data_IF_112836304957
#
_entry.id   IF_112836304957
#
_cell.length_a   1.000
_cell.length_b   1.000
_cell.length_c   1.000
_cell.angle_alpha   90.00
_cell.angle_beta   90.00
_cell.angle_gamma   90.00
#
_symmetry.space_group_name_H-M   'P 1'
#
loop_
_entity.id
_entity.type
_entity.pdbx_description
1 polymer ?
#
# COMPACT_ATOMS: atom_id res chain seq x y z
N UNK A 1 -34.81 22.21 15.09
CA UNK A 1 -33.60 21.13 14.89
C UNK A 1 -32.01 21.93 14.64
N UNK A 2 -31.15 21.93 15.92
CA UNK A 2 -30.19 22.58 16.19
C UNK A 2 -29.11 21.91 15.68
N UNK A 3 -28.50 22.44 14.55
CA UNK A 3 -27.26 22.24 14.04
C UNK A 3 -26.11 22.32 14.60
N UNK A 4 -25.56 21.17 14.56
CA UNK A 4 -23.73 20.30 15.21
C UNK A 4 -23.27 21.00 14.31
N UNK A 5 -22.61 21.31 15.37
CA UNK A 5 -20.83 22.14 14.58
C UNK A 5 -19.87 21.31 15.02
N UNK A 6 -18.82 21.16 13.68
CA UNK A 6 -17.73 20.06 13.50
C UNK A 6 -16.43 20.74 14.27
N UNK A 7 -15.96 20.46 15.19
CA UNK A 7 -15.08 20.61 16.08
C UNK A 7 -13.93 21.32 14.82
N UNK A 8 -12.98 22.39 15.37
CA UNK A 8 -12.02 23.02 14.53
C UNK A 8 -10.80 22.03 14.47
N UNK A 9 -10.11 22.53 13.39
CA UNK A 9 -8.78 21.51 13.15
C UNK A 9 -7.90 22.10 13.95
N UNK A 10 -6.38 21.66 13.97
CA UNK A 10 -5.74 22.63 14.55
C UNK A 10 -5.14 23.25 13.93
N UNK A 11 -4.50 24.68 13.85
CA UNK A 11 -3.37 25.22 13.03
C UNK A 11 -2.17 24.54 12.95
N UNK A 12 -1.93 25.02 11.48
CA UNK A 12 -0.71 24.66 11.15
C UNK A 12 0.14 26.31 11.27
N UNK A 13 1.31 26.24 11.82
CA UNK A 13 2.01 27.14 11.74
C UNK A 13 2.09 27.79 10.46
N UNK A 14 2.64 28.95 10.37
CA UNK A 14 2.75 29.80 9.40
C UNK A 14 4.31 29.36 8.50
N UNK A 15 4.36 29.11 7.72
CA UNK A 15 6.60 29.28 7.39
C UNK A 15 5.81 30.38 5.98
N UNK A 16 7.11 31.39 6.33
CA UNK A 16 6.75 32.31 5.15
C UNK A 16 7.71 31.75 4.04
N UNK A 17 6.40 32.16 2.80
CA UNK A 17 7.62 31.79 1.42
C UNK A 17 8.41 33.20 0.42
N UNK A 18 9.05 33.72 0.35
CA UNK A 18 9.94 34.01 -0.62
C UNK A 18 9.04 34.20 -1.94
N UNK A 19 8.17 34.83 -2.75
CA UNK A 19 8.18 34.73 -4.24
C UNK A 19 9.67 35.50 -5.02
N UNK A 20 9.87 34.43 -5.82
CA UNK A 20 10.39 35.27 -7.15
C UNK A 20 9.26 35.32 -8.55
N UNK A 21 9.25 36.59 -9.05
CA UNK A 21 8.32 36.58 -10.03
C UNK A 21 8.04 35.33 -11.60
N UNK A 22 7.57 35.26 -12.49
CA UNK A 22 7.75 34.43 -13.46
C UNK A 22 8.25 35.36 -14.73
N UNK A 23 8.78 34.77 -15.95
CA UNK A 23 8.98 35.01 -17.13
C UNK A 23 8.81 33.67 -18.50
N UNK A 24 8.10 34.24 -19.16
CA UNK A 24 8.15 33.05 -19.98
C UNK A 24 7.28 32.42 -20.64
N UNK A 25 6.21 32.62 -21.38
CA UNK A 25 5.16 31.78 -21.97
C UNK A 25 5.62 31.50 -23.42
N UNK A 26 5.21 29.98 -23.23
CA UNK A 26 5.09 29.58 -24.71
C UNK A 26 3.79 28.77 -25.32
N UNK A 27 2.72 29.19 -26.02
CA UNK A 27 1.95 29.17 -26.63
C UNK A 27 1.79 27.75 -27.11
N UNK A 28 1.15 26.44 -27.70
CA UNK A 28 0.80 25.36 -28.53
C UNK A 28 -0.71 25.51 -28.77
N UNK A 29 -1.46 25.69 -29.98
CA UNK A 29 -2.79 25.46 -30.37
C UNK A 29 -2.83 24.34 -30.67
N UNK A 30 -4.56 24.26 -30.52
CA UNK A 30 -5.67 23.69 -30.70
C UNK A 30 -5.69 22.93 -32.23
N UNK A 31 -5.52 21.86 -32.47
CA UNK A 31 -6.08 21.67 -34.19
C UNK A 31 -6.91 20.84 -34.44
N UNK A 32 -8.16 20.43 -34.27
CA UNK A 32 -9.66 19.56 -34.80
C UNK A 32 -9.24 20.00 -36.19
N UNK A 33 -9.72 18.71 -36.78
CA UNK A 33 -10.49 18.25 -37.72
C UNK A 33 -10.65 16.67 -38.73
N UNK A 34 -10.99 16.01 -38.65
CA UNK A 34 -11.16 15.06 -39.82
C UNK A 34 -11.77 15.39 -41.05
N UNK A 35 -11.24 14.47 -42.42
CA UNK A 35 -11.73 13.90 -43.22
C UNK A 35 -13.01 12.60 -43.05
N UNK A 36 -13.84 12.74 -43.90
CA UNK A 36 -14.97 11.60 -44.00
C UNK A 36 -14.39 11.65 -45.63
N UNK A 37 -14.84 10.11 -46.33
CA UNK A 37 -15.42 9.65 -47.49
C UNK A 37 -15.03 8.22 -47.63
N UNK A 38 -16.36 7.72 -47.91
CA UNK A 38 -17.27 6.40 -48.52
C UNK A 38 -17.02 6.41 -50.06
N UNK A 39 -16.70 4.68 -50.67
CA UNK A 39 -17.81 4.48 -51.49
C UNK A 39 -17.16 3.19 -51.84
N UNK A 40 -18.14 2.24 -52.56
CA UNK A 40 -18.53 0.54 -52.22
C UNK A 40 -18.00 -0.60 -52.87
N UNK A 41 -18.04 -1.39 -52.12
CA UNK A 41 -18.51 -2.89 -52.64
C UNK A 41 -17.47 -4.17 -53.45
N UNK A 42 -17.39 -5.08 -53.49
CA UNK A 42 -18.66 -5.92 -53.35
C UNK A 42 -17.90 -7.40 -52.69
N UNK A 43 -19.20 -7.95 -52.55
CA UNK A 43 -19.36 -9.44 -51.57
C UNK A 43 -18.90 -10.56 -52.36
N UNK A 44 -18.74 -11.74 -51.83
CA UNK A 44 -19.47 -12.90 -51.57
C UNK A 44 -19.08 -13.88 -50.32
N UNK A 45 -19.41 -14.49 -49.83
CA UNK A 45 -19.49 -15.32 -48.84
C UNK A 45 -19.26 -16.84 -48.67
N UNK A 46 -19.44 -17.63 -48.00
CA UNK A 46 -19.63 -18.14 -46.45
C UNK A 46 -18.99 -19.01 -46.26
N UNK A 47 -17.51 -19.37 -45.07
CA UNK A 47 -17.50 -20.31 -44.50
C UNK A 47 -16.04 -19.90 -43.32
N UNK A 48 -16.41 -20.57 -41.92
CA UNK A 48 -16.89 -21.51 -41.38
C UNK A 48 -16.92 -21.58 -39.57
N UNK A 49 -17.57 -22.01 -39.25
CA UNK A 49 -17.17 -21.76 -37.46
C UNK A 49 -15.94 -22.03 -36.80
N UNK A 50 -15.60 -21.01 -35.99
CA UNK A 50 -14.53 -20.95 -35.01
C UNK A 50 -15.16 -20.67 -33.73
N UNK A 51 -14.48 -22.00 -32.10
CA UNK A 51 -15.12 -21.99 -31.02
C UNK A 51 -14.22 -20.94 -30.52
N UNK A 52 -14.28 -19.76 -29.53
CA UNK A 52 -14.32 -19.12 -28.61
C UNK A 52 -13.40 -20.51 -27.73
N UNK A 53 -11.90 -20.43 -27.75
CA UNK A 53 -11.03 -20.88 -26.69
C UNK A 53 -10.54 -20.03 -26.07
N UNK A 54 -10.89 -20.02 -24.97
CA UNK A 54 -9.85 -19.20 -23.54
C UNK A 54 -8.00 -19.74 -23.57
N UNK A 55 -7.41 -18.63 -23.83
CA UNK A 55 -6.02 -18.74 -23.82
C UNK A 55 -5.87 -18.96 -22.27
N UNK A 56 -5.18 -20.36 -21.67
CA UNK A 56 -4.85 -20.84 -20.55
C UNK A 56 -3.33 -19.99 -20.57
N UNK A 57 -2.88 -19.45 -19.94
CA UNK A 57 -1.26 -19.07 -19.73
C UNK A 57 -0.78 -20.26 -19.35
N UNK A 58 0.22 -20.96 -20.04
CA UNK A 58 1.24 -22.10 -19.87
C UNK A 58 2.07 -21.71 -18.85
N UNK A 59 2.56 -22.60 -17.72
CA UNK A 59 3.54 -22.53 -16.79
C UNK A 59 4.86 -22.93 -17.83
N UNK A 60 5.87 -21.79 -16.84
CA UNK A 60 7.26 -21.85 -17.50
C UNK A 60 7.68 -23.03 -17.16
N UNK A 61 7.48 -24.02 -17.66
CA UNK A 61 8.37 -25.03 -17.19
C UNK A 61 9.00 -26.24 -18.48
N UNK A 62 7.87 -26.04 -19.76
CA UNK A 62 8.07 -27.26 -20.85
C UNK A 62 9.53 -26.20 -21.95
N UNK A 63 10.06 -25.19 -21.77
CA UNK A 63 10.73 -24.79 -23.40
C UNK A 63 11.85 -24.77 -22.79
N UNK A 64 12.57 -25.54 -22.00
CA UNK A 64 14.17 -26.37 -22.62
C UNK A 64 14.85 -27.14 -22.85
N UNK A 65 14.65 -27.98 -23.92
CA UNK A 65 15.53 -29.03 -24.65
C UNK A 65 17.16 -28.20 -24.97
N UNK A 66 18.13 -28.78 -24.35
CA UNK A 66 19.94 -28.43 -24.30
C UNK A 66 19.67 -28.91 -25.59
N UNK A 67 21.00 -28.18 -26.11
CA UNK A 67 22.27 -28.45 -26.88
C UNK A 67 23.50 -28.03 -26.33
N UNK A 68 24.29 -29.08 -26.20
CA UNK A 68 25.55 -28.84 -25.44
C UNK A 68 26.48 -27.73 -26.65
N UNK A 69 27.41 -26.76 -26.20
CA UNK A 69 28.65 -26.44 -26.51
C UNK A 69 29.42 -25.18 -26.24
N UNK A 70 30.56 -25.48 -26.11
CA UNK A 70 31.39 -24.47 -26.61
C UNK A 70 31.96 -23.06 -24.94
N UNK A 71 32.79 -22.69 -24.92
CA UNK A 71 33.43 -22.15 -23.68
C UNK A 71 33.32 -20.43 -24.13
N UNK A 72 32.78 -19.98 -23.42
CA UNK A 72 33.27 -17.91 -23.69
C UNK A 72 32.84 -17.70 -22.40
N UNK A 73 33.46 -16.01 -22.52
CA UNK A 73 33.45 -15.92 -21.52
C UNK A 73 33.31 -15.18 -19.92
N UNK A 74 31.79 -15.71 -19.78
CA UNK A 74 30.76 -15.86 -18.59
C UNK A 74 31.44 -16.14 -17.15
N UNK A 75 32.71 -17.23 -17.28
CA UNK A 75 33.13 -17.65 -16.36
C UNK A 75 33.90 -16.53 -15.21
N UNK A 76 34.40 -15.25 -16.60
CA UNK A 76 35.69 -14.59 -15.82
C UNK A 76 34.83 -13.48 -15.16
N UNK A 77 33.49 -13.18 -15.54
CA UNK A 77 32.50 -12.80 -15.01
C UNK A 77 31.98 -12.80 -13.58
N UNK A 78 31.68 -13.97 -13.50
CA UNK A 78 31.14 -14.49 -12.09
C UNK A 78 32.41 -14.59 -11.43
N UNK A 79 33.68 -14.84 -11.78
CA UNK A 79 35.13 -15.30 -10.80
C UNK A 79 35.12 -13.35 -10.22
N UNK A 80 35.22 -12.18 -11.31
CA UNK A 80 35.21 -11.73 -10.74
C UNK A 80 33.89 -10.22 -9.66
N UNK A 81 32.93 -10.90 -9.90
CA UNK A 81 31.93 -10.99 -8.70
C UNK A 81 31.90 -11.73 -7.30
N UNK A 82 32.38 -12.90 -7.36
CA UNK A 82 32.78 -13.65 -5.92
C UNK A 82 34.03 -13.02 -5.79
N UNK A 83 34.81 -12.17 -6.13
CA UNK A 83 36.27 -11.49 -5.71
C UNK A 83 35.59 -10.48 -5.32
N UNK A 84 34.74 -9.63 -5.64
CA UNK A 84 34.31 -8.48 -5.17
C UNK A 84 33.57 -8.91 -3.82
N UNK A 85 32.65 -9.60 -3.62
CA UNK A 85 31.61 -10.19 -2.56
C UNK A 85 32.93 -10.63 -1.33
N UNK A 86 33.65 -11.11 -1.70
CA UNK A 86 34.88 -11.55 -0.76
C UNK A 86 35.53 -10.66 0.54
N UNK A 87 35.91 -9.34 -1.00
CA UNK A 87 36.49 -8.41 -0.40
C UNK A 87 35.91 -7.11 0.31
N UNK A 88 34.45 -7.43 0.39
CA UNK A 88 33.44 -6.64 1.32
C UNK A 88 33.20 -7.53 2.34
N UNK A 89 33.55 -8.53 2.56
CA UNK A 89 33.16 -9.36 3.64
C UNK A 89 34.67 -9.14 4.79
N UNK A 90 35.69 -9.28 3.87
CA UNK A 90 36.97 -9.45 4.86
C UNK A 90 37.05 -7.70 5.06
N UNK A 91 36.63 -6.23 4.39
CA UNK A 91 36.90 -5.35 5.10
C UNK A 91 35.60 -4.78 6.45
N UNK A 92 34.13 -5.79 6.37
CA UNK A 92 33.61 -5.53 7.46
C UNK A 92 34.01 -6.03 8.83
N UNK A 93 34.43 -7.55 8.56
CA UNK A 93 35.12 -7.99 9.47
C UNK A 93 36.31 -7.34 9.85
N UNK A 94 37.47 -6.99 9.15
CA UNK A 94 38.47 -5.73 9.66
C UNK A 94 37.66 -4.88 10.78
N UNK A 95 36.60 -4.43 10.44
CA UNK A 95 36.05 -2.96 10.98
C UNK A 95 35.57 -3.62 12.13
N UNK A 96 34.90 -4.94 12.46
CA UNK A 96 34.13 -5.34 13.91
C UNK A 96 36.00 -5.39 15.02
N UNK A 97 37.15 -5.98 14.10
CA UNK A 97 37.89 -6.37 14.88
C UNK A 97 38.96 -5.02 15.22
N UNK A 98 38.91 -3.83 14.82
CA UNK A 98 39.14 -2.51 15.80
C UNK A 98 38.57 -1.77 16.73
N UNK A 99 37.46 -1.78 16.73
CA UNK A 99 36.38 -1.45 17.80
C UNK A 99 36.74 -2.12 19.25
N UNK A 100 37.10 -2.82 19.25
CA UNK A 100 37.42 -3.59 20.66
C UNK A 100 38.79 -3.26 21.63
N UNK A 101 39.44 -2.26 20.91
CA UNK A 101 40.87 -1.94 21.66
C UNK A 101 40.69 -0.33 22.19
N UNK A 102 39.41 0.25 21.93
CA UNK A 102 39.35 1.47 22.71
C UNK A 102 38.45 1.88 24.03
N UNK A 103 38.37 0.64 24.44
CA UNK A 103 37.13 1.17 26.06
C UNK A 103 38.48 0.65 26.83
N UNK A 104 39.53 1.60 27.00
CA UNK A 104 39.94 1.54 28.78
C UNK A 104 40.76 2.93 28.77
N UNK A 105 40.76 3.30 29.50
CA UNK A 105 41.71 4.78 29.58
C UNK A 105 40.94 6.47 29.21
N UNK A 106 40.30 7.07 30.09
CA UNK A 106 40.52 8.12 30.74
C UNK A 106 39.59 8.69 31.90
N UNK A 107 39.88 9.16 33.41
CA UNK A 107 39.16 9.37 34.61
C UNK A 107 39.86 11.19 34.57
N UNK A 108 39.22 11.99 34.81
CA UNK A 108 40.00 13.45 36.01
C UNK A 108 39.55 14.81 35.18
N UNK A 109 38.50 15.46 35.48
CA UNK A 109 38.92 16.73 35.77
C UNK A 109 38.57 17.80 34.40
N UNK A 110 38.06 18.66 34.52
CA UNK A 110 37.40 19.79 33.69
C UNK A 110 36.15 20.61 34.03
N UNK A 111 35.98 21.33 35.28
CA UNK A 111 34.75 22.04 35.27
C UNK A 111 34.76 23.11 34.72
N UNK A 112 33.32 23.73 33.90
CA UNK A 112 33.32 25.27 33.67
C UNK A 112 31.54 25.25 33.83
N UNK A 113 31.58 26.39 34.77
CA UNK A 113 30.43 26.63 35.48
C UNK A 113 29.86 28.10 34.62
N UNK A 114 28.75 28.48 34.48
CA UNK A 114 27.77 29.20 33.51
C UNK A 114 26.34 29.63 34.59
N UNK A 115 26.22 30.70 34.04
CA UNK A 115 25.29 31.79 35.32
C UNK A 115 23.97 31.10 35.78
N UNK A 116 23.31 30.99 37.01
CA UNK A 116 22.29 31.57 37.30
C UNK A 116 21.50 32.72 36.64
N UNK A 117 20.07 32.04 36.40
CA UNK A 117 18.73 33.00 36.48
C UNK A 117 17.75 31.87 36.37
N UNK A 118 17.15 32.51 37.02
CA UNK A 118 15.87 31.76 36.82
C UNK A 118 15.11 30.54 37.45
N UNK A 119 14.73 30.25 38.81
CA UNK A 119 14.39 29.35 39.35
C UNK A 119 12.55 29.51 38.81
N UNK A 120 11.52 28.57 38.11
CA UNK A 120 10.37 28.63 38.24
C UNK A 120 10.11 27.60 38.98
N UNK A 121 9.11 27.44 40.01
CA UNK A 121 8.73 26.42 41.02
C UNK A 121 7.69 25.50 39.80
N UNK A 122 7.30 24.55 39.36
CA UNK A 122 6.34 23.70 39.25
C UNK A 122 6.28 22.35 39.77
N UNK A 123 5.87 21.32 40.19
CA UNK A 123 6.24 20.27 41.06
C UNK A 123 5.60 19.71 40.36
N UNK A 124 7.10 18.81 39.67
CA UNK A 124 6.93 17.42 38.91
C UNK A 124 6.29 16.63 39.66
N UNK A 125 5.24 16.32 39.28
CA UNK A 125 4.60 15.12 39.48
C UNK A 125 5.06 14.11 38.70
N UNK A 126 5.88 13.00 39.13
CA UNK A 126 6.39 12.34 38.24
C UNK A 126 5.13 10.97 38.03
N UNK A 127 5.16 11.08 36.96
CA UNK A 127 4.31 9.96 36.66
C UNK A 127 4.71 8.80 37.20
N UNK A 128 4.12 8.08 37.91
CA UNK A 128 4.33 6.51 38.38
C UNK A 128 4.08 6.23 37.74
N UNK A 129 5.12 4.98 36.76
CA UNK A 129 4.45 3.66 35.80
C UNK A 129 3.38 3.04 36.48
N UNK A 130 2.02 3.25 35.79
CA UNK A 130 1.05 2.23 35.91
C UNK A 130 1.47 1.38 35.24
N UNK A 131 1.73 -0.33 36.37
CA UNK A 131 2.20 -1.37 36.13
C UNK A 131 0.80 -1.49 34.77
N UNK A 132 0.47 -1.28 33.65
CA UNK A 132 -0.47 -2.03 32.76
C UNK A 132 0.09 -3.23 31.88
N UNK A 133 -0.11 -4.49 31.96
CA UNK A 133 -0.50 -5.34 31.23
C UNK A 133 0.07 -5.06 29.98
N UNK A 134 1.79 -5.02 29.45
CA UNK A 134 2.19 -5.64 28.56
C UNK A 134 1.79 -6.78 28.65
N UNK A 135 1.91 -7.70 27.05
CA UNK A 135 1.61 -8.37 26.26
C UNK A 135 2.48 -9.15 26.23
N UNK A 136 2.96 -9.80 27.41
CA UNK A 136 4.59 -10.78 27.07
C UNK A 136 4.40 -11.67 26.40
N UNK A 137 4.94 -11.94 25.32
CA UNK A 137 4.93 -12.91 24.20
C UNK A 137 5.53 -13.80 24.33
N UNK A 138 5.39 -14.98 26.15
CA UNK A 138 6.49 -15.83 25.78
C UNK A 138 6.26 -16.85 24.74
N UNK A 139 7.41 -17.46 25.02
CA UNK A 139 7.63 -18.88 23.42
C UNK A 139 6.12 -19.38 23.39
N UNK A 140 5.45 -19.62 24.90
CA UNK A 140 4.75 -20.97 24.63
C UNK A 140 2.84 -20.48 24.09
N UNK A 141 3.05 -19.03 23.92
CA UNK A 141 1.38 -18.50 23.27
C UNK A 141 1.29 -18.69 21.83
N UNK A 142 0.50 -19.32 21.85
CA UNK A 142 -0.04 -19.83 20.19
C UNK A 142 -0.70 -18.97 19.55
N UNK A 143 -0.04 -18.24 19.28
CA UNK A 143 -0.25 -17.65 17.63
C UNK A 143 -1.44 -18.13 16.61
N UNK A 144 -2.42 -17.53 16.68
CA UNK A 144 -3.36 -18.35 15.69
C UNK A 144 -3.15 -17.48 13.96
N UNK A 145 -2.92 -17.85 13.38
CA UNK A 145 -2.81 -17.85 12.07
C UNK A 145 -3.63 -18.18 11.20
N UNK A 146 -3.60 -17.06 10.06
CA UNK A 146 -4.67 -17.65 8.77
C UNK A 146 -4.40 -16.96 7.72
N UNK A 147 -4.15 -17.42 6.29
CA UNK A 147 -4.15 -16.61 5.31
C UNK A 147 -5.21 -17.10 4.12
N UNK A 148 -5.39 -15.95 3.11
CA UNK A 148 -5.95 -15.91 2.27
C UNK A 148 -5.81 -15.18 1.15
N UNK A 149 -5.68 -15.40 -0.10
CA UNK A 149 -5.71 -15.00 -1.51
C UNK A 149 -6.35 -15.14 -2.26
N UNK A 150 -6.70 -14.27 -3.62
CA UNK A 150 -7.55 -14.36 -4.72
C UNK A 150 -6.56 -13.80 -5.49
N UNK A 151 -6.11 -14.29 -6.76
CA UNK A 151 -5.64 -13.51 -7.45
C UNK A 151 -6.31 -13.70 -9.21
N UNK A 152 -6.54 -12.04 -9.22
CA UNK A 152 -7.43 -12.01 -10.48
C UNK A 152 -6.15 -11.38 -11.41
N UNK A 153 -5.44 -10.49 -11.56
CA UNK A 153 -4.38 -10.21 -12.43
C UNK A 153 -2.98 -10.61 -11.81
N UNK A 154 -2.97 -11.19 -10.42
CA UNK A 154 -1.54 -12.21 -10.04
C UNK A 154 -0.45 -11.31 -10.04
N UNK A 155 -0.82 -10.10 -9.48
CA UNK A 155 0.23 -8.75 -8.88
C UNK A 155 0.95 -8.83 -7.71
N UNK A 156 -0.31 -9.49 -6.83
CA UNK A 156 0.17 -9.43 -5.53
C UNK A 156 1.00 -10.32 -4.79
N UNK A 157 1.96 -9.71 -3.71
CA UNK A 157 3.02 -10.99 -3.23
C UNK A 157 2.76 -10.57 -1.90
N UNK A 158 3.21 -12.28 -1.32
CA UNK A 158 3.49 -11.72 0.17
C UNK A 158 4.03 -12.57 1.24
N UNK A 159 4.14 -12.89 1.88
CA UNK A 159 4.54 -13.88 3.11
C UNK A 159 4.37 -13.41 4.43
N UNK A 160 4.17 -14.82 5.35
CA UNK A 160 3.22 -14.14 6.62
C UNK A 160 4.69 -15.40 7.31
N UNK A 161 4.94 -15.15 8.84
CA UNK A 161 5.20 -16.22 9.40
C UNK A 161 4.86 -15.91 10.97
N UNK A 162 5.32 -16.43 12.16
CA UNK A 162 4.50 -16.34 13.53
C UNK A 162 4.90 -15.07 14.20
N UNK A 163 6.12 -14.15 13.43
CA UNK A 163 6.32 -12.72 13.97
C UNK A 163 6.32 -11.64 12.94
N UNK A 164 6.00 -12.02 11.35
CA UNK A 164 5.37 -10.86 10.80
C UNK A 164 4.05 -11.54 9.32
N UNK A 165 4.12 -10.13 9.04
CA UNK A 165 3.42 -10.25 7.50
C UNK A 165 3.94 -9.40 6.73
N UNK A 166 4.08 -9.57 5.43
CA UNK A 166 4.35 -8.38 4.28
C UNK A 166 3.50 -8.66 3.18
N UNK A 167 3.23 -7.76 2.74
CA UNK A 167 2.15 -7.58 1.35
C UNK A 167 2.98 -6.41 0.60
N UNK A 168 2.85 -6.60 -1.04
CA UNK A 168 3.22 -5.85 -1.46
C UNK A 168 2.27 -6.71 -2.89
N UNK A 169 1.95 -5.30 -3.30
CA UNK A 169 0.57 -5.09 -4.13
C UNK A 169 1.13 -4.27 -5.59
N UNK A 170 1.11 -5.29 -6.52
CA UNK A 170 1.51 -4.92 -8.15
C UNK A 170 0.97 -4.32 -8.82
N UNK A 171 1.62 -2.82 -8.92
CA UNK A 171 0.54 -1.89 -9.69
C UNK A 171 1.25 -1.55 -10.94
N UNK A 172 0.42 -2.20 -11.97
CA UNK A 172 0.75 -2.43 -13.01
C UNK A 172 0.10 -1.23 -13.94
N UNK A 173 1.14 0.01 -14.29
CA UNK A 173 1.03 1.24 -15.27
C UNK A 173 -0.38 0.63 -15.86
N UNK A 174 -1.10 1.49 -15.89
CA UNK A 174 -2.44 1.27 -17.42
C UNK A 174 -1.23 1.56 -18.63
N UNK A 175 -0.93 1.01 -19.37
CA UNK A 175 0.08 1.59 -20.58
C UNK A 175 -1.25 2.17 -21.57
N UNK A 176 -0.81 3.84 -21.29
CA UNK A 176 -1.79 4.48 -22.22
C UNK A 176 -1.71 4.03 -23.22
N UNK A 177 -2.49 3.65 -24.51
CA UNK A 177 -2.36 3.30 -25.75
C UNK A 177 -0.92 3.85 -26.52
N UNK A 178 -0.59 5.37 -26.19
CA UNK A 178 0.51 5.84 -26.93
C UNK A 178 1.74 5.61 -26.25
N UNK A 179 2.20 5.12 -24.92
CA UNK A 179 3.17 4.57 -24.26
C UNK A 179 3.91 3.23 -24.68
N UNK A 180 2.55 2.47 -25.42
CA UNK A 180 2.94 0.53 -26.01
C UNK A 180 3.40 0.69 -27.33
N UNK A 181 3.17 2.57 -27.61
CA UNK A 181 3.69 2.34 -29.15
C UNK A 181 5.09 3.09 -29.68
N UNK A 182 5.62 3.46 -28.09
CA UNK A 182 7.12 3.60 -28.24
C UNK A 182 8.02 2.79 -27.20
N UNK A 183 7.57 1.73 -27.04
CA UNK A 183 8.04 0.51 -26.12
C UNK A 183 9.27 -0.35 -26.66
N UNK A 184 9.82 -0.66 -27.14
CA UNK A 184 11.12 -1.69 -27.42
C UNK A 184 11.03 -2.64 -26.96
N UNK A 185 10.35 -2.71 -25.44
CA UNK A 185 10.57 -3.77 -23.95
C UNK A 185 9.83 -4.74 -24.65
N UNK A 186 9.89 -6.21 -24.14
CA UNK A 186 9.20 -6.94 -23.63
C UNK A 186 8.29 -6.56 -21.67
N UNK A 187 6.87 -6.49 -22.38
CA UNK A 187 6.12 -6.16 -21.09
C UNK A 187 6.75 -7.35 -19.94
N UNK A 188 6.71 -6.61 -19.15
CA UNK A 188 6.75 -7.38 -17.65
C UNK A 188 5.72 -7.15 -16.61
N UNK A 189 4.98 -8.11 -15.73
CA UNK A 189 4.58 -7.87 -15.23
C UNK A 189 4.85 -7.53 -13.68
N UNK A 190 4.48 -6.15 -13.30
CA UNK A 190 4.33 -5.92 -11.66
C UNK A 190 4.78 -6.93 -10.46
N UNK A 191 4.40 -7.95 -10.91
CA UNK A 191 4.53 -9.75 -9.91
C UNK A 191 5.83 -9.66 -9.61
N UNK A 192 7.17 -9.35 -10.33
CA UNK A 192 7.99 -9.89 -10.58
C UNK A 192 9.10 -8.82 -9.35
N UNK A 193 8.47 -7.59 -9.45
CA UNK A 193 9.15 -6.36 -8.68
C UNK A 193 8.01 -7.07 -7.13
N UNK A 194 6.63 -7.22 -6.71
CA UNK A 194 5.93 -7.47 -5.91
C UNK A 194 6.68 -8.70 -5.12
N UNK A 195 7.15 -9.70 -5.90
CA UNK A 195 7.62 -10.80 -5.52
C UNK A 195 9.02 -10.74 -4.79
N UNK A 196 10.00 -9.67 -5.39
CA UNK A 196 11.20 -9.85 -5.11
C UNK A 196 11.83 -8.90 -3.91
N UNK A 197 10.69 -8.02 -3.70
CA UNK A 197 10.39 -7.14 -2.64
C UNK A 197 10.54 -7.93 -1.40
N UNK A 198 9.06 -8.72 -1.65
CA UNK A 198 9.21 -9.46 0.09
C UNK A 198 9.61 -10.57 0.13
N UNK A 199 10.77 -11.00 -1.24
CA UNK A 199 11.53 -11.97 -0.37
C UNK A 199 13.16 -11.39 0.08
N UNK A 200 13.05 -10.48 -0.66
CA UNK A 200 13.70 -9.32 0.15
C UNK A 200 13.98 -8.99 1.73
N UNK A 201 12.69 -8.20 1.76
CA UNK A 201 12.27 -8.18 2.96
C UNK A 201 12.34 -9.32 3.86
N UNK A 202 11.75 -10.21 3.79
CA UNK A 202 11.61 -11.47 4.61
C UNK A 202 12.86 -12.14 4.62
N UNK A 203 13.98 -12.33 3.72
CA UNK A 203 15.57 -12.34 4.34
C UNK A 203 15.85 -11.83 5.14
N UNK A 204 15.71 -10.29 5.20
CA UNK A 204 16.52 -9.57 5.70
C UNK A 204 15.65 -9.27 7.13
N UNK A 205 14.40 -9.89 7.60
CA UNK A 205 14.33 -9.73 8.43
C UNK A 205 14.41 -10.97 8.85
N UNK A 206 14.04 -11.84 8.97
CA UNK A 206 14.97 -13.93 9.43
C UNK A 206 16.13 -13.63 9.76
N UNK A 207 17.06 -12.92 9.01
CA UNK A 207 18.23 -12.89 9.70
C UNK A 207 18.91 -11.91 10.40
N UNK A 208 18.05 -10.39 10.73
CA UNK A 208 18.36 -9.76 11.15
C UNK A 208 18.01 -10.31 12.91
N UNK A 209 16.69 -10.60 12.73
CA UNK A 209 15.89 -10.81 14.06
C UNK A 209 16.24 -12.18 14.58
N UNK A 210 17.33 -13.18 13.54
CA UNK A 210 17.59 -14.68 13.74
C UNK A 210 16.54 -15.49 14.45
N UNK A 211 15.30 -15.33 13.07
CA UNK A 211 14.32 -15.92 13.35
C UNK A 211 13.18 -15.58 14.81
N UNK A 212 13.22 -13.97 15.22
CA UNK A 212 12.67 -13.67 15.89
C UNK A 212 13.09 -13.86 17.56
N UNK A 213 14.78 -14.36 17.67
CA UNK A 213 15.73 -14.70 18.96
C UNK A 213 16.21 -13.38 19.31
N UNK A 214 16.50 -12.38 18.44
CA UNK A 214 17.30 -11.00 18.82
C UNK A 214 16.19 -9.96 18.98
N UNK A 215 16.43 -8.99 19.74
CA UNK A 215 15.57 -7.77 19.62
C UNK A 215 16.12 -6.88 18.09
N UNK A 216 14.53 -6.33 17.75
CA UNK A 216 14.93 -5.25 16.45
C UNK A 216 14.10 -4.07 17.23
N UNK A 217 14.56 -3.18 17.36
CA UNK A 217 14.26 -1.47 17.39
C UNK A 217 13.49 -1.16 16.14
N UNK A 218 12.70 0.28 16.11
CA UNK A 218 12.30 0.61 15.02
C UNK A 218 13.30 0.90 14.36
N UNK A 219 14.34 1.80 14.43
CA UNK A 219 15.45 2.56 13.36
C UNK A 219 15.92 1.38 13.14
N UNK A 220 16.44 0.30 13.64
CA UNK A 220 16.81 -0.86 12.56
C UNK A 220 15.79 -2.25 12.20
N UNK A 221 14.26 -1.69 12.30
CA UNK A 221 13.40 -2.36 11.06
C UNK A 221 13.20 -1.31 10.29
N UNK A 222 13.10 -0.05 10.32
CA UNK A 222 13.19 0.94 9.23
C UNK A 222 14.68 0.72 8.29
N UNK A 223 15.58 0.76 8.94
CA UNK A 223 16.77 0.64 8.08
C UNK A 223 16.65 -0.55 7.26
N UNK A 224 16.39 -1.92 8.03
CA UNK A 224 16.15 -3.38 6.98
C UNK A 224 14.94 -2.87 6.42
N UNK A 225 13.97 -2.61 6.15
CA UNK A 225 12.90 -2.59 5.74
C UNK A 225 13.46 -2.21 3.88
N UNK A 226 13.95 -0.66 4.54
CA UNK A 226 14.60 0.33 2.82
C UNK A 226 15.81 -0.35 2.49
N UNK A 227 16.39 -1.23 3.13
CA UNK A 227 18.10 -1.72 2.49
C UNK A 227 17.46 -2.90 1.85
N UNK A 228 16.62 -3.54 2.74
CA UNK A 228 15.79 -4.79 1.42
C UNK A 228 14.70 -4.57 0.16
N UNK A 229 14.52 -3.14 0.24
CA UNK A 229 13.93 -2.77 -0.78
C UNK A 229 14.78 -2.05 -1.79
N UNK A 230 16.01 -1.37 -1.67
CA UNK A 230 17.16 -1.03 -2.47
C UNK A 230 17.84 -2.22 -2.92
N UNK A 231 17.94 -3.72 -2.05
CA UNK A 231 18.78 -4.98 -2.74
C UNK A 231 17.61 -5.24 -4.02
N UNK A 232 16.11 -5.61 -3.57
CA UNK A 232 15.20 -5.79 -4.51
C UNK A 232 15.10 -5.30 -5.68
N UNK A 233 15.43 -4.11 -5.73
CA UNK A 233 15.38 -2.72 -7.25
C UNK A 233 16.60 -3.38 -8.08
N UNK A 234 17.87 -3.98 -7.00
CA UNK A 234 19.18 -3.93 -7.92
C UNK A 234 18.63 -5.42 -8.34
N UNK A 235 18.15 -6.02 -7.73
CA UNK A 235 17.51 -7.34 -8.47
C UNK A 235 16.91 -7.92 -9.63
N UNK A 236 16.12 -6.68 -9.69
CA UNK A 236 15.08 -6.41 -10.79
C UNK A 236 15.67 -5.02 -12.10
N UNK A 237 16.92 -5.08 -11.69
CA UNK A 237 17.38 -3.81 -12.82
C UNK A 237 17.49 -3.93 -14.02
N UNK A 238 17.81 -5.41 -14.55
CA UNK A 238 17.41 -5.97 -15.52
C UNK A 238 15.77 -5.64 -16.32
N UNK A 239 14.72 -5.09 -15.68
CA UNK A 239 13.47 -4.58 -16.12
C UNK A 239 13.26 -3.09 -16.19
N UNK A 240 14.28 -2.50 -15.56
CA UNK A 240 14.27 -1.24 -15.49
C UNK A 240 13.85 -0.38 -16.77
N UNK A 241 13.70 -0.73 -17.79
CA UNK A 241 12.92 -0.42 -19.25
C UNK A 241 11.20 -0.26 -18.81
N UNK A 242 10.69 -1.21 -17.85
CA UNK A 242 9.41 -1.99 -17.61
C UNK A 242 9.14 -0.79 -16.64
N UNK A 243 7.52 -0.37 -16.37
CA UNK A 243 7.10 0.42 -15.62
C UNK A 243 6.94 -0.34 -14.03
N UNK A 244 7.39 -1.06 -14.03
CA UNK A 244 7.70 -2.10 -12.86
C UNK A 244 7.09 -1.22 -11.82
N UNK A 245 6.08 -1.52 -10.68
CA UNK A 245 6.03 -0.72 -9.10
C UNK A 245 4.90 -1.40 -8.62
N UNK A 246 5.46 -1.57 -7.34
CA UNK A 246 4.68 -2.11 -6.05
C UNK A 246 4.71 -1.04 -4.80
N UNK A 247 3.18 -1.55 -4.12
CA UNK A 247 3.12 -0.94 -2.69
C UNK A 247 4.20 -2.08 -1.93
N UNK A 248 4.16 -1.42 -0.48
CA UNK A 248 4.60 -1.99 0.60
C UNK A 248 4.46 -2.38 1.79
N UNK A 249 3.36 -3.34 2.31
CA UNK A 249 3.16 -3.06 4.01
C UNK A 249 3.85 -3.83 4.72
N UNK A 250 4.68 -3.69 5.95
CA UNK A 250 5.58 -5.04 6.70
C UNK A 250 4.96 -4.45 7.51
N UNK A 251 4.18 -5.51 8.90
CA UNK A 251 3.90 -5.84 9.96
C UNK A 251 4.45 -6.77 10.75
N UNK A 252 5.10 -5.74 11.64
CA UNK A 252 6.10 -6.67 12.70
C UNK A 252 5.88 -6.81 13.87
N UNK A 253 5.86 -8.28 14.34
CA UNK A 253 5.37 -8.25 15.81
C UNK A 253 6.65 -8.48 16.71
N UNK A 254 6.60 -7.17 17.44
CA UNK A 254 8.39 -7.54 18.11
C UNK A 254 7.62 -8.04 19.55
N UNK A 255 8.20 -9.43 20.10
CA UNK A 255 7.82 -10.17 20.61
C UNK A 255 8.65 -9.77 22.32
N UNK A 256 9.60 -8.70 22.17
CA UNK A 256 10.10 -8.54 23.25
C UNK A 256 9.58 -7.14 24.16
N UNK A 257 8.67 -6.36 23.26
CA UNK A 257 8.43 -5.11 23.59
C UNK A 257 7.02 -5.11 23.57
N UNK A 258 6.03 -6.23 23.20
CA UNK A 258 4.86 -6.45 22.95
C UNK A 258 4.02 -5.36 22.14
N UNK A 259 4.87 -4.95 20.89
CA UNK A 259 4.56 -3.97 20.07
C UNK A 259 4.79 -4.61 18.71
N UNK A 260 3.19 -3.80 17.71
CA UNK A 260 3.28 -4.13 16.74
C UNK A 260 4.61 -2.86 15.78
N UNK A 261 5.01 -3.30 14.87
CA UNK A 261 5.85 -2.11 14.24
C UNK A 261 5.62 -1.92 12.77
N UNK A 262 5.20 -1.19 11.63
CA UNK A 262 4.47 -1.38 10.66
C UNK A 262 5.55 -0.38 9.62
N UNK A 263 5.83 -0.75 8.60
CA UNK A 263 6.89 -0.19 7.55
C UNK A 263 4.94 -0.05 6.98
N UNK A 264 4.92 1.10 6.01
CA UNK A 264 3.79 1.33 4.91
C UNK A 264 4.11 2.87 4.04
N UNK A 265 4.62 1.64 3.11
CA UNK A 265 4.46 2.64 1.15
C UNK A 265 3.04 2.35 0.40
N UNK A 266 2.16 3.10 -0.10
CA UNK A 266 1.38 3.01 -0.96
C UNK A 266 -0.32 2.91 0.15
N UNK A 267 -1.13 2.21 -0.65
CA UNK A 267 -2.07 1.41 0.31
C UNK A 267 -2.58 0.29 0.90
N UNK A 268 -1.80 -0.77 0.28
CA UNK A 268 -1.81 -1.69 1.13
C UNK A 268 -2.23 -1.20 2.94
N UNK A 269 -2.40 -2.51 3.56
CA UNK A 269 -3.27 -2.03 4.98
C UNK A 269 -2.78 -2.55 6.35
N UNK A 270 -2.58 -2.29 7.14
CA UNK A 270 -2.54 -3.17 8.48
C UNK A 270 -3.94 -3.02 9.39
N UNK A 271 -4.61 -3.32 10.32
CA UNK A 271 -5.24 -2.82 11.44
C UNK A 271 -5.19 -4.34 12.31
N UNK A 272 -5.41 -3.74 13.75
CA UNK A 272 -6.13 -4.00 14.81
C UNK A 272 -7.14 -3.96 15.32
N UNK A 273 -7.90 -5.28 15.73
CA UNK A 273 -9.00 -5.01 15.66
C UNK A 273 -9.30 -5.50 17.47
N UNK A 274 -9.55 -4.94 18.18
CA UNK A 274 -10.16 -5.31 19.79
C UNK A 274 -11.29 -5.60 19.87
N UNK A 275 -12.26 -7.04 20.60
CA UNK A 275 -13.22 -6.36 21.08
C UNK A 275 -14.20 -5.80 19.56
N UNK A 276 -14.20 -6.56 18.90
CA UNK A 276 -14.78 -5.90 17.92
C UNK A 276 -14.44 -4.83 17.24
N UNK A 277 -13.78 -4.08 17.64
CA UNK A 277 -13.13 -2.43 17.01
C UNK A 277 -11.90 -2.21 16.70
N UNK A 278 -12.05 -1.38 15.41
CA UNK A 278 -10.13 -1.33 14.91
C UNK A 278 -9.95 -0.24 16.15
N UNK A 279 -9.07 -0.83 16.67
CA UNK A 279 -8.15 0.57 17.85
C UNK A 279 -6.80 0.74 16.77
N UNK A 280 -6.77 -0.01 15.61
CA UNK A 280 -5.54 0.34 15.18
C UNK A 280 -5.78 0.63 13.74
N UNK A 281 -4.91 1.57 12.83
CA UNK A 281 -4.95 1.58 11.37
C UNK A 281 -4.02 2.39 10.81
N UNK A 282 -3.36 1.64 9.83
CA UNK A 282 -1.91 2.13 9.36
C UNK A 282 -2.46 3.25 8.45
N UNK A 283 -1.46 4.09 8.41
CA UNK A 283 -1.30 5.07 7.18
C UNK A 283 -1.17 4.41 6.03
N UNK A 284 -2.14 5.34 4.98
CA UNK A 284 -1.77 4.78 3.65
C UNK A 284 -1.12 5.80 3.21
N UNK A 285 -0.38 5.82 2.07
CA UNK A 285 0.79 6.92 1.42
C UNK A 285 0.55 6.72 0.32
N UNK A 286 -0.61 8.05 -0.08
CA UNK A 286 -1.01 8.31 -1.32
C UNK A 286 -0.03 9.29 -2.16
N UNK A 287 -0.33 9.85 -3.26
CA UNK A 287 0.11 10.50 -4.06
C UNK A 287 -1.14 11.67 -4.48
N UNK A 288 -2.45 11.20 -4.65
CA UNK A 288 -3.49 11.30 -4.88
C UNK A 288 -4.53 10.32 -4.73
N UNK A 289 -5.54 10.44 -4.55
CA UNK A 289 -6.83 9.44 -4.78
C UNK A 289 -6.90 8.27 -5.36
N UNK A 290 -6.43 7.07 -4.94
CA UNK A 290 -6.35 6.01 -6.28
C UNK A 290 -4.88 5.66 -6.62
N UNK A 291 -4.11 6.78 -6.12
CA UNK A 291 -2.35 6.64 -6.79
C UNK A 291 -1.41 6.80 -5.68
N UNK A 292 -1.43 5.49 -5.28
CA UNK A 292 -0.27 4.98 -4.07
C UNK A 292 1.12 5.71 -4.57
N UNK A 293 1.67 5.90 -3.21
CA UNK A 293 3.04 5.31 -3.18
C UNK A 293 3.97 4.63 -3.69
N UNK A 294 4.85 4.42 -4.53
CA UNK A 294 5.27 3.09 -4.75
C UNK A 294 6.74 2.92 -5.08
N UNK A 295 7.31 1.29 -4.87
CA UNK A 295 8.18 1.31 -4.95
C UNK A 295 8.54 1.19 -6.54
N UNK A 296 9.26 1.84 -7.18
CA UNK A 296 9.66 1.14 -8.23
C UNK A 296 11.20 1.30 -8.77
N UNK A 297 11.61 0.99 -10.15
CA UNK A 297 12.81 0.76 -10.82
C UNK A 297 13.70 1.81 -10.90
N UNK A 298 13.32 3.37 -10.99
CA UNK A 298 13.59 4.44 -11.63
C UNK A 298 14.03 5.55 -10.32
N UNK A 299 12.95 5.61 -9.48
CA UNK A 299 13.04 6.43 -7.92
C UNK A 299 13.61 5.54 -6.94
N UNK A 300 14.55 6.41 -6.05
CA UNK A 300 15.21 6.02 -4.90
C UNK A 300 13.91 5.79 -3.90
N UNK A 301 13.76 5.09 -3.07
CA UNK A 301 13.29 5.28 -2.19
C UNK A 301 13.70 6.22 -0.73
N UNK A 302 12.92 7.10 -0.33
CA UNK A 302 13.77 7.92 0.50
C UNK A 302 12.27 8.05 1.85
N UNK A 303 12.54 8.84 3.07
CA UNK A 303 12.15 9.09 3.97
C UNK A 303 10.26 9.63 4.11
N UNK A 304 10.25 10.34 2.38
CA UNK A 304 9.18 11.17 2.36
C UNK A 304 8.36 10.17 1.99
N UNK A 305 8.37 8.97 1.11
CA UNK A 305 7.55 7.58 0.83
C UNK A 305 6.98 6.94 1.97
N UNK A 306 7.29 6.81 2.70
CA UNK A 306 6.83 5.98 3.70
C UNK A 306 6.78 6.16 4.66
N UNK A 307 5.96 5.51 5.75
CA UNK A 307 5.55 5.72 7.22
C UNK A 307 6.11 4.73 8.49
N UNK A 308 6.50 4.67 8.98
CA UNK A 308 7.05 3.84 10.61
C UNK A 308 5.93 4.51 11.69
N UNK A 309 5.14 3.58 11.85
CA UNK A 309 4.18 3.68 13.29
C UNK A 309 4.29 2.08 13.93
N UNK A 310 4.10 2.32 14.97
CA UNK A 310 4.09 1.61 16.53
C UNK A 310 3.23 1.27 17.24
N UNK A 311 2.72 -0.07 17.53
CA UNK A 311 1.64 0.26 18.52
C UNK A 311 1.46 -0.86 19.53
N UNK A 312 0.93 -1.14 20.77
CA UNK A 312 0.97 -1.49 21.39
C UNK A 312 -0.08 -2.41 21.57
N UNK A 313 0.52 -4.33 21.24
CA UNK A 313 -0.47 -4.96 21.25
C UNK A 313 -1.02 -5.77 22.84
N UNK A 314 -2.00 -6.01 22.95
CA UNK A 314 -2.89 -6.66 24.04
C UNK A 314 -3.13 -8.39 23.46
N UNK A 315 -3.60 -8.88 24.17
CA UNK A 315 -4.45 -10.15 24.07
C UNK A 315 -5.80 -10.15 23.73
N UNK A 316 -5.79 -11.35 23.17
CA UNK A 316 -7.31 -10.78 22.28
C UNK A 316 -7.37 -9.83 20.74
N UNK A 317 -6.31 -9.03 20.95
CA UNK A 317 -6.29 -8.83 19.22
C UNK A 317 -6.05 -9.33 18.24
N UNK A 318 -6.76 -9.00 17.06
CA UNK A 318 -6.44 -9.52 16.00
C UNK A 318 -5.98 -8.59 15.30
N UNK A 319 -4.99 -9.11 14.38
CA UNK A 319 -4.06 -8.38 13.21
C UNK A 319 -4.35 -9.00 12.24
N UNK A 320 -4.44 -7.82 11.01
CA UNK A 320 -5.20 -8.24 9.94
C UNK A 320 -4.01 -6.78 9.13
N UNK A 321 -3.41 -7.89 7.97
CA UNK A 321 -2.30 -7.26 6.94
C UNK A 321 -2.46 -7.68 5.30
N UNK A 322 -3.17 -6.56 4.76
CA UNK A 322 -3.85 -7.09 2.98
C UNK A 322 -3.52 -6.00 2.34
N UNK A 323 -3.74 -6.11 0.89
CA UNK A 323 -3.60 -5.16 -0.41
C UNK A 323 -4.84 -4.92 -0.34
N UNK A 324 -4.78 -3.65 -1.01
CA UNK A 324 -6.10 -2.13 -1.38
C UNK A 324 -7.39 -3.24 -1.85
N UNK A 325 -7.15 -4.47 -2.54
CA UNK A 325 -8.24 -5.38 -3.00
C UNK A 325 -9.64 -5.71 -1.37
N UNK A 326 -8.91 -5.96 -1.00
CA UNK A 326 -10.04 -6.07 0.47
C UNK A 326 -10.54 -4.61 1.02
N UNK A 327 -9.61 -3.50 0.99
CA UNK A 327 -10.07 -2.38 1.53
C UNK A 327 -11.33 -1.43 0.80
N UNK A 328 -10.89 -2.02 -0.53
CA UNK A 328 -12.01 -1.07 -1.74
C UNK A 328 -12.81 -1.86 -1.61
N UNK A 329 -12.99 -3.48 -1.44
CA UNK A 329 -14.43 -3.70 -1.62
C UNK A 329 -15.15 -4.36 -0.34
N UNK A 330 -14.36 -4.19 1.00
CA UNK A 330 -14.91 -4.29 1.97
C UNK A 330 -15.16 -3.22 3.04
N UNK A 331 -16.28 -3.04 3.39
CA UNK A 331 -16.16 -1.55 4.70
C UNK A 331 -15.46 -2.15 6.10
N UNK A 332 -15.43 -1.03 6.37
CA UNK A 332 -14.89 -1.32 8.44
C UNK A 332 -15.73 -2.34 9.04
N UNK A 333 -17.31 -1.58 9.26
CA UNK A 333 -17.84 -2.21 9.83
C UNK A 333 -17.95 -3.10 9.42
N UNK A 334 -18.12 -3.94 8.29
CA UNK A 334 -18.64 -5.32 7.65
C UNK A 334 -17.11 -6.23 7.78
N UNK A 335 -15.56 -5.62 8.09
CA UNK A 335 -14.63 -6.34 8.92
C UNK A 335 -14.63 -6.55 9.94
N UNK A 336 -15.21 -5.83 10.77
CA UNK A 336 -15.46 -5.94 12.55
C UNK A 336 -16.60 -6.67 12.35
N UNK A 337 -17.76 -6.83 12.16
CA UNK A 337 -18.88 -7.70 12.28
C UNK A 337 -18.00 -9.19 11.71
N UNK A 338 -17.45 -9.29 10.76
CA UNK A 338 -16.91 -10.62 10.49
C UNK A 338 -16.00 -11.49 11.92
N UNK A 339 -14.92 -10.29 12.47
CA UNK A 339 -14.36 -10.59 13.35
C UNK A 339 -15.32 -10.39 15.06
N UNK A 340 -16.44 -10.37 14.62
CA UNK A 340 -17.55 -10.11 16.24
C UNK A 340 -17.94 -11.45 16.17
N UNK A 341 -18.04 -12.59 15.36
CA UNK A 341 -18.83 -13.36 15.31
C UNK A 341 -18.31 -14.64 16.00
N UNK A 342 -19.27 -14.93 17.27
CA UNK A 342 -18.77 -16.36 18.33
C UNK A 342 -18.06 -17.12 17.85
N UNK A 343 -18.35 -17.86 16.55
CA UNK A 343 -17.92 -19.16 16.25
C UNK A 343 -16.34 -18.45 15.99
N UNK A 344 -15.77 -17.59 15.84
CA UNK A 344 -14.42 -17.41 15.85
C UNK A 344 -13.63 -17.53 17.04
N UNK A 345 -14.41 -17.66 18.10
CA UNK A 345 -13.41 -17.08 19.58
C UNK A 345 -14.28 -18.31 20.33
N UNK A 346 -15.22 -19.44 19.79
CA UNK A 346 -14.94 -20.20 20.25
C UNK A 346 -14.72 -21.75 19.60
N UNK A 347 -13.98 -21.96 18.23
CA UNK A 347 -13.77 -22.51 17.77
C UNK A 347 -12.25 -23.17 18.05
N UNK A 348 -11.53 -24.20 18.24
CA UNK A 348 -9.90 -24.26 18.47
C UNK A 348 -9.54 -24.59 17.23
N UNK A 349 -9.26 -23.11 16.37
CA UNK A 349 -8.35 -23.07 15.33
C UNK A 349 -8.59 -22.79 14.22
N UNK A 350 -9.81 -23.24 13.38
CA UNK A 350 -10.77 -22.60 12.41
C UNK A 350 -11.28 -21.90 12.12
N UNK A 351 -11.92 -21.30 13.17
CA UNK A 351 -12.26 -20.06 13.13
C UNK A 351 -11.68 -18.26 12.38
N UNK A 352 -10.49 -18.67 12.80
CA UNK A 352 -9.79 -17.54 12.25
C UNK A 352 -9.36 -17.77 10.75
N UNK A 353 -9.55 -18.62 9.98
CA UNK A 353 -9.55 -18.87 8.85
C UNK A 353 -10.88 -19.28 8.02
N UNK A 354 -11.67 -19.52 8.62
CA UNK A 354 -12.83 -19.24 8.51
C UNK A 354 -13.12 -18.07 8.28
N UNK A 355 -12.88 -16.68 9.08
CA UNK A 355 -12.60 -15.61 9.01
C UNK A 355 -12.13 -14.81 7.58
N UNK A 356 -11.10 -15.28 7.45
CA UNK A 356 -10.03 -15.45 6.86
C UNK A 356 -10.80 -15.23 5.06
N UNK A 357 -11.09 -16.60 4.86
CA UNK A 357 -11.84 -16.92 4.20
C UNK A 357 -13.05 -16.12 3.29
N UNK A 358 -13.82 -15.81 4.48
CA UNK A 358 -15.00 -15.00 4.54
C UNK A 358 -14.85 -13.74 3.70
N UNK A 359 -13.88 -12.92 4.38
CA UNK A 359 -13.53 -11.26 4.21
C UNK A 359 -12.90 -11.75 2.64
N UNK A 360 -12.50 -12.41 2.30
CA UNK A 360 -11.72 -12.77 1.20
C UNK A 360 -12.98 -12.96 -0.16
N UNK A 361 -13.82 -13.50 0.37
CA UNK A 361 -15.18 -13.96 -0.50
C UNK A 361 -15.81 -12.46 -0.44
N UNK A 362 -16.11 -12.11 0.55
CA UNK A 362 -16.77 -10.41 0.42
C UNK A 362 -16.05 -9.90 -0.35
N UNK A 363 -14.05 -9.82 -0.80
CA UNK A 363 -14.38 -8.90 -1.71
C UNK A 363 -14.07 -9.04 -2.89
N UNK A 364 -14.26 -10.31 -3.76
CA UNK A 364 -14.30 -11.01 -5.03
C UNK A 364 -15.13 -10.07 -5.92
N UNK A 365 -15.29 -9.91 -6.75
CA UNK A 365 -16.31 -9.51 -8.20
C UNK A 365 -16.86 -10.76 -8.11
N UNK A 366 -18.09 -10.41 -7.81
CA UNK A 366 -19.30 -11.48 -8.07
C UNK A 366 -19.60 -11.15 -9.84
N UNK A 367 -19.48 -11.93 -10.56
CA UNK A 367 -20.39 -12.11 -11.81
C UNK A 367 -21.81 -12.54 -11.40
N UNK A 368 -22.99 -11.37 -11.55
CA UNK A 368 -23.87 -11.43 -10.87
C UNK A 368 -24.80 -12.54 -11.65
N UNK A 369 -24.65 -13.70 -11.46
CA UNK A 369 -26.00 -14.59 -12.49
C UNK A 369 -27.36 -14.08 -12.07
N UNK A 370 -27.57 -13.30 -13.91
CA UNK A 370 -28.82 -12.83 -13.86
C UNK A 370 -29.63 -13.49 -12.80
N UNK A 371 -30.51 -13.78 -11.58
CA UNK A 371 -31.60 -13.99 -10.54
C UNK A 371 -32.19 -12.57 -10.66
N UNK A 372 -32.49 -11.94 -12.08
CA UNK A 372 -33.90 -11.18 -12.24
C UNK A 372 -35.16 -11.69 -11.29
N UNK A 373 -35.02 -12.03 -10.18
CA UNK A 373 -35.87 -11.58 -9.36
C UNK A 373 -36.72 -10.05 -9.49
N UNK A 374 -37.47 -9.81 -10.42
CA UNK A 374 -38.20 -9.30 -10.72
C UNK A 374 -39.57 -8.69 -10.02
N UNK A 375 -39.43 -7.48 -9.07
CA UNK A 375 -40.12 -6.81 -8.23
C UNK A 375 -39.15 -6.78 -6.65
N UNK A 376 -37.89 -6.89 -6.52
CA UNK A 376 -37.18 -5.91 -5.33
C UNK A 376 -36.68 -4.99 -6.19
N UNK A 377 -37.14 -3.57 -5.32
CA UNK A 377 -36.22 -2.46 -5.40
C UNK A 377 -34.83 -3.02 -4.74
N UNK A 378 -33.87 -2.91 -6.17
CA UNK A 378 -32.79 -3.68 -5.79
C UNK A 378 -32.22 -2.21 -4.93
N UNK A 379 -32.07 -2.44 -3.61
CA UNK A 379 -31.25 -1.78 -2.89
C UNK A 379 -29.81 -1.42 -3.81
N UNK A 380 -29.42 -0.08 -4.66
CA UNK A 380 -28.26 -0.55 -5.26
C UNK A 380 -27.13 -0.94 -4.35
N UNK A 381 -26.25 -2.11 -4.35
CA UNK A 381 -25.42 -2.11 -3.26
C UNK A 381 -23.96 -0.99 -3.73
N UNK A 382 -23.85 -0.59 -2.56
CA UNK A 382 -22.42 0.85 -2.49
C UNK A 382 -21.13 -0.24 -2.25
N UNK A 383 -20.11 0.42 -2.38
CA UNK A 383 -18.90 -0.39 -2.07
C UNK A 383 -17.72 0.70 -1.48
N UNK A 384 -16.92 0.05 -0.85
CA UNK A 384 -16.28 1.24 0.10
C UNK A 384 -15.28 2.61 -0.84
N UNK A 385 -14.77 1.40 -2.20
CA UNK A 385 -14.18 2.54 -3.53
C UNK A 385 -14.91 3.95 -3.79
N UNK A 386 -16.12 3.30 -4.14
CA UNK A 386 -17.37 4.04 -4.58
C UNK A 386 -17.61 5.40 -3.44
N UNK A 387 -17.49 5.21 -2.55
CA UNK A 387 -17.91 5.83 -1.13
C UNK A 387 -16.40 6.82 -0.78
N UNK A 388 -15.15 6.44 -1.17
CA UNK A 388 -14.13 6.75 -1.18
C UNK A 388 -13.93 8.27 -2.41
N UNK A 389 -14.60 7.75 -3.82
CA UNK A 389 -14.53 8.65 -4.92
C UNK A 389 -15.65 9.39 -4.55
N UNK A 390 -16.78 9.49 -3.85
CA UNK A 390 -17.65 10.50 -3.21
C UNK A 390 -17.06 11.58 -2.71
N UNK A 391 -16.22 11.25 -1.42
CA UNK A 391 -15.93 11.94 -0.44
C UNK A 391 -15.07 12.82 -1.44
N UNK A 392 -14.06 12.16 -1.88
CA UNK A 392 -13.00 12.98 -3.06
C UNK A 392 -13.90 13.49 -3.60
N UNK A 393 -14.79 13.74 -4.76
CA UNK A 393 -15.14 14.29 -5.45
C UNK A 393 -16.12 15.49 -5.55
N UNK A 394 -17.14 15.16 -3.77
CA UNK A 394 -17.16 16.16 -3.10
C UNK A 394 -16.44 17.26 -2.91
N UNK A 395 -15.24 16.64 -1.78
CA UNK A 395 -14.28 17.52 -1.36
C UNK A 395 -13.75 18.68 -2.65
N UNK A 396 -13.18 18.14 -4.13
CA UNK A 396 -12.66 18.96 -4.77
C UNK A 396 -13.72 19.49 -5.45
N UNK A 397 -14.77 19.24 -5.42
CA UNK A 397 -16.22 20.30 -6.19
C UNK A 397 -16.17 21.37 -5.24
N UNK A 398 -16.08 21.23 -4.00
CA UNK A 398 -15.81 22.33 -3.37
C UNK A 398 -14.95 23.49 -3.59
N UNK A 399 -13.87 22.82 -3.72
CA UNK A 399 -12.29 23.37 -3.88
C UNK A 399 -12.09 24.04 -5.08
N UNK A 400 -12.84 23.58 -6.45
CA UNK A 400 -12.77 24.48 -7.72
C UNK A 400 -14.32 25.62 -7.81
N UNK A 401 -15.38 25.24 -6.64
CA UNK A 401 -16.35 25.95 -6.61
C UNK A 401 -15.75 27.67 -5.82
N UNK A 402 -14.73 27.16 -4.72
CA UNK A 402 -14.18 28.45 -4.33
C UNK A 402 -13.55 29.28 -5.04
N UNK A 403 -12.95 28.35 -5.86
CA UNK A 403 -11.25 29.25 -7.01
C UNK A 403 -12.97 30.23 -7.80
N UNK A 404 -13.70 29.36 -8.32
CA UNK A 404 -14.69 29.99 -9.62
C UNK A 404 -15.16 30.95 -8.85
N UNK A 405 -15.66 32.02 -8.29
CA UNK A 405 -16.27 32.61 -7.37
C UNK A 405 -16.12 34.00 -8.77
N UNK A 406 -17.73 33.83 -9.21
CA UNK A 406 -17.82 34.34 -10.22
C UNK A 406 -17.73 34.03 -11.63
N UNK A 407 -17.47 32.82 -12.41
CA UNK A 407 -16.90 31.98 -13.33
C UNK A 407 -18.31 31.59 -13.75
N UNK A 408 -18.41 31.73 -15.13
CA UNK A 408 -19.64 30.57 -15.93
C UNK A 408 -19.16 29.10 -15.28
N UNK A 409 -20.51 28.18 -15.36
CA UNK A 409 -20.58 26.95 -14.81
C UNK A 409 -19.76 26.71 -16.02
N UNK A 410 -18.79 25.01 -15.69
CA UNK A 410 -17.69 24.42 -16.30
C UNK A 410 -18.39 24.29 -17.89
N UNK A 411 -17.43 24.22 -18.66
CA UNK A 411 -17.92 23.96 -20.13
C UNK A 411 -18.79 22.53 -20.16
N UNK A 412 -18.18 21.73 -19.05
CA UNK A 412 -19.67 20.63 -19.10
C UNK A 412 -21.02 20.77 -18.97
N UNK A 413 -21.41 21.90 -18.56
CA UNK A 413 -22.72 22.24 -18.08
C UNK A 413 -23.54 21.41 -17.10
N UNK A 414 -22.63 20.38 -16.08
CA UNK A 414 -22.72 19.93 -14.98
C UNK A 414 -23.16 20.39 -13.97
N UNK A 415 -23.56 20.65 -13.21
CA UNK A 415 -24.21 21.31 -11.36
C UNK A 415 -23.25 20.10 -10.66
N UNK A 416 -22.03 19.84 -10.57
CA UNK A 416 -21.11 19.16 -9.91
C UNK A 416 -21.68 19.18 -8.46
N UNK A 417 -21.74 20.81 -7.84
CA UNK A 417 -22.54 20.67 -6.60
C UNK A 417 -23.67 20.21 -6.43
N UNK A 418 -24.38 19.75 -6.85
CA UNK A 418 -25.90 19.28 -6.88
C UNK A 418 -25.84 17.78 -6.69
N UNK A 419 -24.78 16.91 -7.79
CA UNK A 419 -24.71 15.88 -8.30
C UNK A 419 -23.70 15.27 -7.27
N UNK A 420 -22.83 15.85 -6.35
CA UNK A 420 -22.30 15.11 -5.04
C UNK A 420 -22.44 15.23 -3.94
N UNK A 421 -23.23 16.31 -3.54
CA UNK A 421 -24.48 16.51 -2.65
C UNK A 421 -25.35 15.22 -3.14
N UNK A 422 -26.10 14.49 -3.35
CA UNK A 422 -26.73 13.57 -4.05
C UNK A 422 -26.14 12.41 -3.82
N UNK A 423 -24.46 12.44 -3.89
CA UNK A 423 -23.81 11.57 -3.87
C UNK A 423 -23.30 11.01 -2.43
N UNK A 424 -23.37 12.18 -1.45
CA UNK A 424 -23.04 11.68 -0.57
C UNK A 424 -24.24 11.41 0.24
N UNK A 425 -25.29 11.70 0.24
CA UNK A 425 -26.40 11.27 0.78
C UNK A 425 -26.95 9.50 0.55
N UNK A 426 -26.50 9.38 -0.39
CA UNK A 426 -26.52 7.89 -1.02
C UNK A 426 -25.58 6.99 -0.10
N UNK A 427 -24.24 7.74 0.31
CA UNK A 427 -23.33 6.76 0.89
C UNK A 427 -23.19 7.16 2.78
N UNK A 428 -24.37 7.95 2.62
CA UNK A 428 -24.21 8.13 4.65
C UNK A 428 -24.49 6.90 5.64
N UNK A 429 -23.45 6.82 6.57
CA UNK A 429 -22.71 6.04 7.76
C UNK A 429 -22.73 5.31 7.19
N UNK A 430 -21.96 5.13 5.54
CA UNK A 430 -20.51 4.21 5.60
C UNK A 430 -19.30 4.16 6.07
N UNK A 431 -18.83 3.45 6.73
CA UNK A 431 -17.71 4.01 6.82
C UNK A 431 -16.37 2.75 6.16
N UNK A 432 -15.77 3.93 5.95
CA UNK A 432 -13.99 3.13 5.06
C UNK A 432 -13.06 3.23 5.48
N UNK A 433 -12.34 2.57 5.47
CA UNK A 433 -10.79 2.72 6.13
C UNK A 433 -10.38 4.20 5.75
N UNK A 434 -9.21 4.49 6.21
CA UNK A 434 -8.73 5.94 6.41
C UNK A 434 -7.64 5.97 4.97
N UNK A 435 -7.60 6.41 4.02
CA UNK A 435 -7.52 5.91 2.70
C UNK A 435 -5.78 7.76 2.69
N UNK A 436 -5.81 8.46 3.65
CA UNK A 436 -4.98 9.59 3.14
C UNK A 436 -3.93 10.15 4.62
N UNK A 437 -2.46 9.34 4.28
CA UNK A 437 -1.55 10.67 4.36
C UNK A 437 -0.88 10.92 2.96
N UNK A 438 -0.75 12.42 2.85
CA UNK A 438 -0.37 13.18 1.64
C UNK A 438 1.48 13.60 2.41
N UNK A 439 1.84 12.66 1.67
CA UNK A 439 4.03 13.11 2.07
C UNK A 439 4.39 14.16 1.08
N UNK A 440 3.63 13.96 -0.22
CA UNK A 440 4.26 15.07 -0.81
C UNK A 440 3.01 16.15 -1.80
N UNK A 441 3.72 17.35 -1.93
CA UNK A 441 2.54 18.33 -2.22
C UNK A 441 2.25 17.74 -3.48
N UNK A 442 0.81 17.50 -3.39
CA UNK A 442 -0.30 17.86 -4.65
C UNK A 442 0.60 18.11 -6.00
N UNK A 443 0.50 17.74 -6.64
CA UNK A 443 0.53 18.14 -8.49
C UNK A 443 -0.75 19.20 -8.44
N UNK A 444 0.17 20.24 -9.33
CA UNK A 444 -0.96 21.14 -10.35
C UNK A 444 -2.36 20.73 -10.32
N UNK A 445 -2.03 19.46 -11.46
CA UNK A 445 -2.70 18.80 -12.39
C UNK A 445 -3.61 17.48 -11.20
N UNK A 446 -4.29 17.24 -10.84
CA UNK A 446 -5.00 15.92 -10.60
C UNK A 446 -4.90 15.09 -11.64
N UNK A 447 -4.49 14.05 -10.79
CA UNK A 447 -4.32 12.57 -11.84
C UNK A 447 -5.93 12.02 -12.31
N UNK A 448 -6.99 12.43 -11.70
CA UNK A 448 -8.41 12.32 -12.36
C UNK A 448 -9.64 13.44 -12.08
N UNK A 449 -10.03 13.39 -13.27
CA UNK A 449 -10.76 14.60 -13.81
C UNK A 449 -12.07 14.32 -12.49
N UNK A 450 -13.08 15.73 -12.50
CA UNK A 450 -14.04 15.56 -11.47
C UNK A 450 -15.16 14.81 -12.63
N UNK A 451 -14.97 14.31 -13.41
CA UNK A 451 -15.96 13.54 -14.09
C UNK A 451 -15.45 12.12 -14.00
N UNK A 452 -14.47 11.58 -13.88
CA UNK A 452 -13.85 10.48 -13.45
C UNK A 452 -14.16 9.88 -12.34
N UNK A 453 -13.39 10.94 -11.63
CA UNK A 453 -14.09 10.56 -10.14
C UNK A 453 -15.74 10.11 -9.68
N UNK A 454 -16.77 11.12 -10.72
CA UNK A 454 -18.25 10.71 -10.95
C UNK A 454 -18.14 9.30 -11.31
N UNK A 455 -17.70 9.08 -12.22
CA UNK A 455 -17.97 7.95 -12.66
C UNK A 455 -17.78 6.81 -11.69
N UNK A 456 -16.84 6.80 -11.10
CA UNK A 456 -15.81 5.80 -9.82
C UNK A 456 -17.00 5.83 -8.66
N UNK A 457 -17.51 6.87 -7.74
CA UNK A 457 -18.49 7.09 -6.77
C UNK A 457 -19.88 6.45 -7.38
N UNK A 458 -20.41 6.10 -8.86
CA UNK A 458 -21.05 5.72 -9.76
C UNK A 458 -21.51 4.03 -9.11
N UNK A 459 -20.17 3.85 -9.24
CA UNK A 459 -19.92 1.97 -10.04
C UNK A 459 -21.05 1.74 -8.57
N UNK A 460 -21.45 0.53 -9.25
CA UNK A 460 -22.06 -0.68 -8.79
C UNK A 460 -21.61 -2.24 -8.72
N UNK A 461 -19.88 -2.01 -8.84
CA UNK A 461 -19.54 -3.13 -9.09
C UNK A 461 -18.48 -3.16 -8.18
N UNK A 462 -17.79 -4.15 -7.43
CA UNK A 462 -16.60 -4.45 -6.82
C UNK A 462 -15.03 -3.81 -7.77
N UNK A 463 -14.63 -3.12 -7.24
CA UNK A 463 -13.06 -3.18 -8.16
C UNK A 463 -12.51 -4.57 -8.40
N UNK A 464 -12.35 -4.70 -9.66
CA UNK A 464 -11.96 -6.34 -10.04
C UNK A 464 -10.21 -6.22 -9.50
N UNK A 465 -9.87 -6.72 -8.38
CA UNK A 465 -8.44 -6.72 -7.90
C UNK A 465 -7.89 -8.17 -7.25
N UNK A 466 -6.64 -7.93 -7.08
CA UNK A 466 -5.53 -9.08 -6.26
C UNK A 466 -6.33 -9.00 -4.90
N UNK A 467 -6.41 -10.10 -4.16
CA UNK A 467 -6.52 -9.92 -2.85
C UNK A 467 -5.33 -10.84 -1.74
N UNK A 468 -4.60 -10.27 -1.16
CA UNK A 468 -3.81 -10.93 -0.62
C UNK A 468 -4.40 -10.50 0.87
N UNK A 469 -4.48 -11.34 2.25
CA UNK A 469 -4.77 -11.29 2.99
C UNK A 469 -3.93 -12.38 4.48
N UNK A 470 -3.39 -11.80 5.14
CA UNK A 470 -2.49 -12.02 6.36
C UNK A 470 -3.93 -11.95 7.53
N UNK A 471 -3.90 -12.85 8.73
CA UNK A 471 -4.19 -12.32 9.92
C UNK A 471 -3.42 -13.41 10.85
N UNK A 472 -3.16 -12.69 12.05
CA UNK A 472 -2.56 -12.98 13.48
C UNK A 472 -3.59 -12.89 14.66
N UNK A 473 -4.20 -13.70 15.33
CA UNK A 473 -4.88 -13.27 16.75
C UNK A 473 -3.60 -13.74 17.52
N UNK A 474 -3.56 -12.81 18.43
CA UNK A 474 -3.00 -13.16 19.75
C UNK A 474 -3.78 -13.57 21.09
N UNK A 475 -3.38 -14.62 21.76
CA UNK A 475 -4.22 -15.64 22.63
C UNK A 475 -3.36 -15.47 23.83
#
# INVERSE_FOLDING_TARGET
MPRALLPPRPALSSMHVLVPSPNDQEEHSVWLTAPVSAVPGPVPSPASRASSGKRRASSLGDLFQRPQTSQSPAKALVNAFHSVSTRTHQKLAMFRSQSDHFMKKSSVKGGWRLPTAMKVNNPIRRAMPVPGHRFRWREMHQLQHAQAAFEYHGEDAGAATSYFHIVADGVSSPFGRQSLVNYDGALVSSAILSAEVVRCVRVMLEELTNHNREPLDQTAFESAVVDAVKTARINCFQHRKSRLATTLIVSYFNRWTGKLMTFSLGDSKCLVVRKGEVVYETLAVLREFNVPTVVNLREQVVSKDYVVQSFGLQEGDVCLTFSDGLGDNVYKDDITAALAAPELWDSEGTGLQNVCDQLVNMSKVHEDIASQEEGAVCERRLYPFATAAVLEYYERTLEETKLAEGAPLDASGVDHVEVSQKLMERHIGKKTLDRLLMLRRPSRKHHYSLMQLKVMAEMQTKKPDDIMLFMTRFV
#
